data_IF_450027137957
#
_entry.id   IF_450027137957
#
_cell.length_a   1.000
_cell.length_b   1.000
_cell.length_c   1.000
_cell.angle_alpha   90.00
_cell.angle_beta   90.00
_cell.angle_gamma   90.00
#
_symmetry.space_group_name_H-M   'P 1'
#
loop_
_entity.id
_entity.type
_entity.pdbx_description
1 polymer ?
#
# COMPACT_ATOMS: atom_id res chain seq x y z
N UNK A 1 -12.17 -2.44 -24.51
CA UNK A 1 -12.77 -3.79 -24.15
C UNK A 1 -12.15 -4.43 -22.70
N UNK A 2 -11.42 -3.32 -21.39
CA UNK A 2 -10.88 -4.40 -20.39
C UNK A 2 -11.50 -3.40 -19.31
N UNK A 3 -12.27 -3.13 -19.25
CA UNK A 3 -12.95 -2.31 -18.12
C UNK A 3 -14.36 -3.26 -17.25
N UNK A 4 -14.59 -4.42 -17.54
CA UNK A 4 -15.86 -4.95 -17.19
C UNK A 4 -15.45 -6.46 -16.47
N UNK A 5 -14.03 -7.18 -16.43
CA UNK A 5 -13.40 -8.50 -16.02
C UNK A 5 -13.01 -8.14 -14.43
N UNK A 6 -13.52 -8.34 -13.50
CA UNK A 6 -12.93 -8.53 -12.11
C UNK A 6 -11.84 -9.28 -12.16
N UNK A 7 -10.70 -9.08 -11.09
CA UNK A 7 -9.47 -9.83 -11.23
C UNK A 7 -9.04 -11.04 -11.29
N UNK A 8 -10.26 -12.07 -11.75
CA UNK A 8 -10.64 -13.23 -11.54
C UNK A 8 -10.02 -13.59 -13.20
N UNK A 9 -10.42 -12.71 -14.26
CA UNK A 9 -10.15 -12.80 -15.80
C UNK A 9 -8.69 -11.80 -15.91
N UNK A 10 -8.21 -10.71 -15.32
CA UNK A 10 -7.26 -9.53 -15.73
C UNK A 10 -6.28 -10.50 -15.39
N UNK A 11 -6.23 -11.14 -14.07
CA UNK A 11 -4.59 -11.72 -13.77
C UNK A 11 -3.94 -12.63 -14.90
N UNK A 12 -4.30 -13.66 -15.44
CA UNK A 12 -3.84 -14.65 -16.29
C UNK A 12 -3.44 -13.86 -17.62
N UNK A 13 -4.35 -13.18 -18.25
CA UNK A 13 -3.78 -12.13 -19.55
C UNK A 13 -3.31 -10.95 -19.36
N UNK A 14 -2.95 -10.15 -18.32
CA UNK A 14 -2.42 -9.53 -17.34
C UNK A 14 -0.97 -9.59 -17.49
N UNK A 15 -0.96 -10.71 -16.45
CA UNK A 15 0.56 -11.57 -16.55
C UNK A 15 1.16 -11.94 -17.86
N UNK A 16 0.38 -12.76 -18.69
CA UNK A 16 0.91 -12.60 -19.82
C UNK A 16 1.31 -12.11 -20.87
N UNK A 17 0.98 -10.73 -20.51
CA UNK A 17 1.21 -9.36 -21.35
C UNK A 17 2.22 -8.76 -20.47
N UNK A 18 2.45 -9.00 -19.41
CA UNK A 18 3.37 -7.88 -18.23
C UNK A 18 4.72 -8.63 -18.66
N UNK A 19 4.76 -10.42 -18.93
CA UNK A 19 5.72 -10.93 -19.00
C UNK A 19 6.44 -11.46 -20.52
N UNK A 20 5.72 -10.83 -21.20
CA UNK A 20 5.98 -11.12 -22.88
C UNK A 20 5.59 -12.37 -23.22
N UNK A 21 4.86 -13.17 -22.33
CA UNK A 21 4.30 -15.03 -22.89
C UNK A 21 3.07 -14.97 -23.26
N UNK A 22 2.42 -16.00 -23.96
CA UNK A 22 1.57 -16.07 -24.40
C UNK A 22 0.50 -16.72 -23.25
N UNK A 23 -0.35 -16.58 -22.75
CA UNK A 23 -1.23 -17.26 -21.76
C UNK A 23 -1.37 -18.70 -21.64
N UNK A 24 -1.16 -19.54 -22.74
CA UNK A 24 -0.92 -21.08 -22.22
C UNK A 24 0.48 -21.41 -21.87
N UNK A 25 1.92 -20.81 -22.44
CA UNK A 25 2.26 -20.60 -21.87
C UNK A 25 3.36 -20.45 -19.91
N UNK A 26 1.82 -19.64 -19.68
CA UNK A 26 2.44 -19.16 -18.03
C UNK A 26 1.78 -20.42 -17.13
N UNK A 27 0.79 -21.31 -17.71
CA UNK A 27 0.50 -22.22 -16.92
C UNK A 27 1.27 -23.37 -17.56
N UNK A 28 2.12 -23.53 -18.05
CA UNK A 28 3.13 -24.36 -18.03
C UNK A 28 4.22 -24.29 -17.21
N UNK A 29 5.15 -22.68 -16.81
CA UNK A 29 5.88 -22.62 -15.28
C UNK A 29 5.07 -22.43 -14.10
N UNK A 30 3.95 -22.35 -13.86
CA UNK A 30 3.15 -22.51 -12.15
C UNK A 30 2.49 -23.53 -12.91
N UNK A 31 2.52 -24.06 -11.12
CA UNK A 31 2.02 -24.87 -10.86
C UNK A 31 0.50 -25.70 -10.39
N UNK A 32 0.21 -24.12 -10.67
CA UNK A 32 -1.11 -23.81 -10.54
C UNK A 32 -1.51 -22.46 -10.44
N UNK A 33 -3.06 -21.85 -10.71
CA UNK A 33 -3.44 -20.91 -10.89
C UNK A 33 -2.72 -19.84 -9.14
N UNK A 34 -2.60 -20.38 -8.09
CA UNK A 34 -2.41 -19.79 -6.63
C UNK A 34 -0.99 -19.57 -6.83
N UNK A 35 0.11 -20.43 -7.52
CA UNK A 35 0.83 -20.11 -7.59
C UNK A 35 1.53 -18.85 -8.63
N UNK A 36 0.49 -18.51 -9.81
CA UNK A 36 0.54 -17.31 -10.28
C UNK A 36 0.58 -16.02 -9.51
N UNK A 37 -0.34 -16.26 -8.70
CA UNK A 37 -0.99 -15.04 -7.77
C UNK A 37 -0.04 -14.99 -6.63
N UNK A 38 0.75 -15.69 -6.39
CA UNK A 38 1.67 -15.84 -4.94
C UNK A 38 2.98 -14.92 -5.75
N UNK A 39 3.36 -15.35 -6.91
CA UNK A 39 4.40 -14.61 -7.36
C UNK A 39 4.21 -13.28 -7.65
N UNK A 40 2.68 -12.76 -8.37
CA UNK A 40 2.52 -11.72 -8.70
C UNK A 40 1.98 -10.54 -6.92
N UNK A 41 1.71 -11.27 -5.95
CA UNK A 41 1.56 -10.57 -4.65
C UNK A 41 2.74 -10.63 -4.02
N UNK A 42 3.80 -11.14 -3.99
CA UNK A 42 5.42 -11.06 -4.04
C UNK A 42 6.27 -9.70 -4.85
N UNK A 43 5.92 -10.11 -6.36
CA UNK A 43 6.18 -8.71 -6.93
C UNK A 43 5.75 -7.41 -6.49
N UNK A 44 4.20 -7.17 -6.43
CA UNK A 44 3.92 -6.00 -6.28
C UNK A 44 4.19 -5.30 -4.51
N UNK A 45 4.45 -6.02 -3.44
CA UNK A 45 5.16 -5.85 -2.49
C UNK A 45 6.75 -5.82 -2.16
N UNK A 46 7.31 -6.33 -3.36
CA UNK A 46 8.70 -5.87 -3.54
C UNK A 46 8.77 -4.23 -4.10
N UNK A 47 7.86 -4.25 -4.87
CA UNK A 47 7.88 -2.75 -5.97
C UNK A 47 7.52 -2.05 -4.40
N UNK A 48 6.45 -2.39 -3.54
CA UNK A 48 6.92 -1.64 -2.85
C UNK A 48 7.08 -0.74 -1.64
N UNK A 49 7.59 -2.03 -1.47
CA UNK A 49 9.27 -2.19 -0.13
C UNK A 49 10.47 -1.12 -1.05
N UNK A 50 10.75 -1.36 -2.34
CA UNK A 50 11.57 -0.54 -3.00
C UNK A 50 11.12 0.95 -2.95
N UNK A 51 10.01 1.07 -3.04
CA UNK A 51 9.59 2.52 -2.79
C UNK A 51 9.59 2.99 -1.42
N UNK A 52 9.56 2.24 -0.16
CA UNK A 52 9.16 2.77 0.79
C UNK A 52 10.88 2.58 1.54
N UNK A 53 11.64 1.81 0.89
CA UNK A 53 13.23 1.95 0.75
C UNK A 53 14.37 3.26 0.38
N UNK A 54 13.32 3.53 -1.11
CA UNK A 54 13.47 4.82 -1.37
C UNK A 54 13.33 6.15 -0.94
N UNK A 55 12.20 6.05 0.12
CA UNK A 55 11.96 7.16 0.75
C UNK A 55 12.40 7.82 2.42
N UNK A 56 13.15 6.48 2.78
CA UNK A 56 13.55 6.23 3.81
C UNK A 56 14.79 7.24 4.36
N UNK A 57 15.59 8.03 3.53
CA UNK A 57 16.39 8.94 3.56
C UNK A 57 15.26 10.59 3.80
N UNK A 58 14.58 10.32 3.15
CA UNK A 58 13.79 11.63 3.24
C UNK A 58 13.06 11.99 4.28
N UNK A 59 12.47 10.97 5.11
CA UNK A 59 11.53 10.87 5.92
C UNK A 59 12.12 12.18 7.37
N UNK A 60 11.43 13.25 7.38
CA UNK A 60 11.86 14.28 8.08
C UNK A 60 11.63 14.27 9.50
N UNK A 61 12.10 15.07 10.70
CA UNK A 61 12.45 15.34 11.56
C UNK A 61 11.09 15.06 12.68
N UNK A 62 9.95 15.82 11.70
CA UNK A 62 8.55 15.98 12.37
C UNK A 62 8.02 15.11 12.07
N UNK A 63 7.29 14.70 13.21
CA UNK A 63 6.54 13.55 13.65
C UNK A 63 5.61 13.72 12.46
N UNK A 64 4.90 14.76 12.43
CA UNK A 64 4.20 15.10 11.77
C UNK A 64 4.01 14.53 9.85
N UNK A 65 4.73 15.63 9.94
CA UNK A 65 5.22 15.14 8.26
C UNK A 65 6.44 14.03 7.76
N UNK A 66 6.25 13.09 9.09
CA UNK A 66 6.68 11.86 8.98
C UNK A 66 5.49 10.84 8.60
N UNK A 67 4.97 11.47 8.94
CA UNK A 67 3.65 10.27 9.21
C UNK A 67 2.58 10.90 7.96
N UNK A 68 2.47 11.95 7.52
CA UNK A 68 2.11 12.07 6.18
C UNK A 68 3.13 11.73 5.13
N UNK A 69 4.23 11.90 4.80
CA UNK A 69 4.95 11.19 3.82
C UNK A 69 4.43 9.59 3.96
N UNK A 70 4.75 9.04 5.08
CA UNK A 70 4.16 7.70 4.80
C UNK A 70 3.18 7.55 4.29
N UNK A 71 2.20 8.11 4.15
CA UNK A 71 0.55 8.11 4.55
C UNK A 71 0.58 8.19 2.80
N UNK A 72 0.89 9.31 2.59
CA UNK A 72 1.01 10.12 0.89
C UNK A 72 2.03 8.66 -0.05
N UNK A 73 2.73 8.20 0.31
CA UNK A 73 3.47 7.39 0.00
C UNK A 73 2.81 5.88 -0.71
N UNK A 74 2.42 5.97 0.48
CA UNK A 74 1.79 4.73 0.30
C UNK A 74 0.16 4.26 -0.49
N UNK A 75 -0.68 5.23 -0.29
CA UNK A 75 -1.81 6.34 -0.87
C UNK A 75 -1.31 5.77 -2.10
N UNK A 76 -0.71 6.68 -2.61
CA UNK A 76 -0.27 6.90 -3.93
C UNK A 76 0.05 5.56 -4.87
N UNK A 77 0.72 4.91 -4.38
CA UNK A 77 1.49 3.62 -4.85
C UNK A 77 -0.01 2.79 -4.63
N UNK A 78 -0.69 2.61 -3.73
CA UNK A 78 -2.14 1.79 -4.14
C UNK A 78 -3.64 1.96 -4.57
N UNK A 79 -3.25 3.71 -4.73
CA UNK A 79 -4.56 3.76 -6.25
C UNK A 79 -4.10 4.23 -7.07
N UNK A 80 -2.74 4.14 -7.29
CA UNK A 80 -2.39 4.20 -8.92
C UNK A 80 -2.63 2.79 -9.77
N UNK A 81 -3.16 1.73 -9.00
CA UNK A 81 -3.37 0.24 -9.61
C UNK A 81 -4.01 -0.55 -8.90
N UNK A 82 -5.57 -0.39 -8.90
CA UNK A 82 -6.63 -1.17 -8.55
C UNK A 82 -6.51 -2.23 -8.14
N UNK A 83 -6.28 -3.30 -9.23
CA UNK A 83 -5.83 -4.93 -9.18
C UNK A 83 -4.61 -5.33 -8.40
N UNK A 84 -3.47 -4.34 -8.43
CA UNK A 84 -2.41 -4.68 -7.89
C UNK A 84 -3.24 -4.39 -6.24
N UNK A 85 -3.60 -3.22 -5.88
CA UNK A 85 -4.20 -3.24 -4.69
C UNK A 85 -5.10 -4.07 -4.14
N UNK A 86 -5.71 -4.29 -4.73
CA UNK A 86 -6.56 -5.74 -4.59
C UNK A 86 -6.27 -7.15 -4.74
N UNK A 87 -5.15 -7.31 -4.74
CA UNK A 87 -4.32 -8.66 -4.50
C UNK A 87 -3.50 -8.63 -3.18
N UNK A 88 -3.01 -7.58 -3.07
CA UNK A 88 -2.16 -6.84 -1.81
C UNK A 88 -2.99 -7.13 -0.76
N UNK A 89 -3.74 -6.19 -0.32
CA UNK A 89 -4.68 -5.66 0.64
C UNK A 89 -6.30 -6.73 0.72
N UNK A 90 -7.01 -6.59 0.00
CA UNK A 90 -7.60 -7.46 -0.05
C UNK A 90 -7.76 -8.73 0.06
N UNK A 91 -8.63 -9.74 0.56
CA UNK A 91 -8.89 -11.43 0.74
C UNK A 91 -9.69 -11.23 -0.56
N UNK A 92 -9.62 -11.04 -1.92
CA UNK A 92 -10.75 -10.75 -2.84
C UNK A 92 -10.76 -12.25 -3.85
N UNK A 93 -9.66 -13.40 -3.23
CA UNK A 93 -9.33 -14.65 -4.17
C UNK A 93 -9.76 -16.04 -3.33
N UNK A 94 -10.76 -16.79 -3.11
CA UNK A 94 -10.96 -17.61 -2.65
C UNK A 94 -10.14 -18.75 -2.27
N UNK A 95 -9.20 -19.01 -1.03
CA UNK A 95 -8.52 -19.89 -0.65
C UNK A 95 -7.49 -19.82 -1.47
N UNK A 96 -7.15 -18.69 -1.60
CA UNK A 96 -5.84 -18.21 -1.67
C UNK A 96 -5.40 -17.50 -0.56
N UNK A 97 -3.85 -18.05 -0.14
CA UNK A 97 -3.19 -17.66 0.56
C UNK A 97 -1.49 -17.51 0.37
N UNK A 98 -1.20 -16.02 0.33
CA UNK A 98 0.58 -16.30 -0.24
C UNK A 98 1.52 -17.19 0.45
N UNK A 99 2.81 -17.32 0.11
CA UNK A 99 3.57 -18.46 0.70
C UNK A 99 4.70 -17.65 1.52
N UNK A 100 4.86 -18.22 2.55
CA UNK A 100 5.81 -17.37 3.54
C UNK A 100 6.93 -16.09 2.63
N UNK A 101 7.60 -16.62 1.53
CA UNK A 101 8.64 -16.42 0.73
C UNK A 101 7.83 -14.88 0.52
N UNK A 102 7.02 -14.91 -0.80
CA UNK A 102 6.23 -14.23 -0.86
C UNK A 102 5.36 -12.85 -0.20
N UNK A 103 5.06 -13.42 1.01
CA UNK A 103 4.67 -12.43 2.27
C UNK A 103 5.85 -11.42 3.04
N UNK A 104 6.98 -12.09 3.00
CA UNK A 104 8.46 -11.62 3.25
C UNK A 104 8.55 -9.75 3.24
N UNK A 105 8.08 -9.51 2.02
CA UNK A 105 8.19 -7.89 1.61
C UNK A 105 7.31 -7.24 2.08
N UNK A 106 5.99 -7.97 2.54
CA UNK A 106 4.77 -7.02 3.29
C UNK A 106 5.35 -6.77 4.75
N UNK A 107 5.73 -7.86 5.11
CA UNK A 107 6.33 -7.63 6.54
C UNK A 107 7.41 -6.79 6.90
N UNK A 108 8.25 -7.15 5.87
CA UNK A 108 9.44 -6.09 5.78
C UNK A 108 8.79 -3.69 5.15
N UNK A 109 8.24 -4.19 4.60
CA UNK A 109 7.66 -2.55 4.37
C UNK A 109 6.82 -2.41 6.12
N UNK A 110 5.94 -3.58 6.40
CA UNK A 110 5.72 -2.86 7.50
C UNK A 110 6.46 -2.13 8.77
N UNK A 111 7.23 -3.40 8.63
CA UNK A 111 8.60 -2.63 9.96
C UNK A 111 9.63 -1.83 9.35
N UNK A 112 9.53 -1.24 8.03
CA UNK A 112 9.64 0.09 7.51
C UNK A 112 9.26 1.21 8.21
N UNK A 113 8.15 1.04 8.15
CA UNK A 113 7.29 1.71 8.51
C UNK A 113 7.19 1.76 10.74
N UNK A 114 6.97 0.76 10.87
CA UNK A 114 7.41 0.83 12.46
C UNK A 114 8.69 1.18 12.60
N UNK A 115 9.83 1.22 11.80
CA UNK A 115 11.22 2.05 12.39
C UNK A 115 10.97 3.02 12.43
N UNK A 116 10.10 4.29 11.40
CA UNK A 116 9.97 5.46 11.67
C UNK A 116 8.83 5.92 12.48
N UNK A 117 8.29 5.04 12.85
CA UNK A 117 7.10 5.16 14.14
C UNK A 117 8.27 4.96 15.25
N UNK A 118 8.84 4.58 15.76
CA UNK A 118 9.49 4.33 16.62
C UNK A 118 10.46 5.50 16.75
N UNK A 119 11.53 5.62 15.47
CA UNK A 119 12.12 6.95 15.52
C UNK A 119 11.27 8.23 15.87
N UNK A 120 9.96 8.62 15.58
CA UNK A 120 9.07 9.38 16.30
C UNK A 120 8.98 9.28 17.63
N UNK A 121 9.08 8.44 18.76
CA UNK A 121 8.66 8.04 19.58
C UNK A 121 7.75 7.24 20.08
N UNK A 122 6.58 6.72 19.08
CA UNK A 122 5.23 5.98 18.21
C UNK A 122 6.17 4.80 18.42
N UNK A 123 5.79 3.88 20.11
CA UNK A 123 6.42 2.36 20.26
C UNK A 123 5.09 1.90 20.44
N UNK A 124 3.97 2.28 20.67
CA UNK A 124 2.74 1.27 21.16
C UNK A 124 2.38 0.73 19.32
N UNK A 125 1.95 -0.69 19.40
CA UNK A 125 1.65 -1.49 18.29
C UNK A 125 0.60 -1.02 17.51
N UNK A 126 -0.45 -0.59 18.68
CA UNK A 126 -1.50 -0.52 18.18
C UNK A 126 -2.23 1.39 17.18
N UNK A 127 -0.72 1.82 17.47
CA UNK A 127 -0.88 3.62 17.02
C UNK A 127 -0.29 2.93 15.43
N UNK A 128 0.37 1.88 15.13
CA UNK A 128 0.40 1.45 13.79
C UNK A 128 -0.43 0.87 12.68
N UNK A 129 -1.36 0.06 13.88
CA UNK A 129 -1.95 -0.67 13.68
C UNK A 129 -3.23 0.03 13.02
N UNK A 130 -3.60 1.64 13.63
CA UNK A 130 -4.40 2.78 13.57
C UNK A 130 -4.38 3.34 11.99
N UNK A 131 -3.01 3.77 12.20
CA UNK A 131 -2.19 4.31 10.84
C UNK A 131 -2.82 3.30 9.83
N UNK A 132 -2.13 2.32 9.53
CA UNK A 132 -2.72 1.61 7.98
C UNK A 132 -4.21 1.54 8.54
N UNK A 133 -5.01 1.13 9.22
CA UNK A 133 -6.29 1.26 8.87
C UNK A 133 -6.91 2.35 8.45
N UNK A 134 -6.62 3.38 9.49
CA UNK A 134 -6.85 4.57 8.18
C UNK A 134 -6.32 4.87 7.01
N UNK A 135 -5.77 5.10 6.70
CA UNK A 135 -4.87 4.81 5.26
C UNK A 135 -5.43 3.74 4.52
N UNK A 136 -5.33 2.74 4.87
CA UNK A 136 -6.16 1.78 3.54
C UNK A 136 -7.38 2.10 3.73
N UNK A 137 -8.31 2.62 4.88
CA UNK A 137 -9.50 2.92 5.06
C UNK A 137 -9.91 4.47 3.17
N UNK A 138 -8.58 5.15 3.41
CA UNK A 138 -8.89 5.94 2.58
C UNK A 138 -8.51 5.53 1.33
N UNK A 139 -7.64 4.81 1.27
CA UNK A 139 -7.56 3.79 -0.30
C UNK A 139 -8.59 3.26 -0.85
N UNK A 140 -9.35 2.29 0.10
CA UNK A 140 -10.45 2.03 -0.44
C UNK A 140 -11.87 2.94 -0.47
N UNK A 141 -11.78 3.72 0.13
CA UNK A 141 -12.91 4.89 -0.17
C UNK A 141 -12.41 5.72 -1.76
N UNK A 142 -11.12 5.68 -2.06
CA UNK A 142 -11.11 6.36 -3.38
C UNK A 142 -10.99 5.12 -4.68
N UNK A 143 -10.98 3.96 -4.64
CA UNK A 143 -11.00 3.28 -5.24
C UNK A 143 -12.49 3.08 -5.62
N UNK A 144 -13.63 3.02 -4.33
CA UNK A 144 -14.75 2.86 -4.69
C UNK A 144 -15.85 3.77 -5.11
N UNK A 145 -15.03 5.10 -4.56
CA UNK A 145 -16.42 6.36 -4.49
C UNK A 145 -15.17 7.03 -5.52
N UNK A 146 -14.26 7.24 -5.31
CA UNK A 146 -13.86 8.63 -7.03
C UNK A 146 -12.98 8.21 -7.79
N UNK A 147 -12.99 6.53 -8.16
CA UNK A 147 -12.01 6.38 -9.48
C UNK A 147 -11.10 7.24 -10.38
N UNK A 148 -10.00 7.57 -9.95
CA UNK A 148 -9.15 8.42 -11.31
C UNK A 148 -9.58 10.24 -10.49
N UNK A 149 -10.17 10.48 -9.44
CA UNK A 149 -10.46 11.77 -8.94
C UNK A 149 -9.34 11.39 -7.69
N UNK A 150 -9.60 12.80 -7.11
CA UNK A 150 -8.44 12.97 -6.25
C UNK A 150 -9.31 13.18 -4.02
N UNK A 151 -10.53 13.38 -4.32
CA UNK A 151 -11.52 13.63 -3.11
C UNK A 151 -10.75 12.99 -2.19
N UNK A 152 -10.45 11.74 -1.91
CA UNK A 152 -9.74 11.22 -0.58
C UNK A 152 -8.41 11.05 -0.40
N UNK A 153 -7.34 11.95 -1.58
CA UNK A 153 -6.20 12.39 -1.58
C UNK A 153 -6.34 13.92 -0.77
N UNK A 154 -6.78 14.28 -1.03
CA UNK A 154 -7.42 15.56 -0.30
C UNK A 154 -7.35 16.03 0.89
N UNK A 155 -7.80 14.72 1.45
CA UNK A 155 -8.28 14.40 2.82
C UNK A 155 -7.41 13.93 3.67
N UNK A 156 -6.70 13.09 3.52
CA UNK A 156 -5.42 12.21 3.64
C UNK A 156 -4.23 13.48 4.99
N UNK A 157 -4.06 14.28 4.52
CA UNK A 157 -2.84 15.34 5.89
C UNK A 157 -4.10 15.70 6.96
N UNK A 158 -5.29 15.99 6.79
CA UNK A 158 -6.51 16.33 7.63
C UNK A 158 -6.72 14.94 8.46
N UNK A 159 -6.19 13.90 8.00
CA UNK A 159 -6.75 12.19 8.53
C UNK A 159 -5.94 12.10 9.82
N UNK A 160 -4.17 12.04 9.14
CA UNK A 160 -3.25 11.96 9.70
C UNK A 160 -3.18 12.54 10.98
N UNK A 161 -3.48 14.33 10.35
CA UNK A 161 -3.41 15.46 11.44
C UNK A 161 -4.64 15.06 12.41
N UNK A 162 -5.58 14.35 12.60
CA UNK A 162 -6.51 13.67 13.61
C UNK A 162 -6.22 12.54 14.14
N UNK A 163 -4.90 11.70 13.71
CA UNK A 163 -4.54 10.64 14.47
C UNK A 163 -3.29 11.32 14.71
N UNK A 164 -2.52 12.13 14.83
CA UNK A 164 -1.42 12.45 15.37
C UNK A 164 -1.76 13.43 16.65
N UNK A 165 -2.95 14.38 16.54
CA UNK A 165 -3.69 14.89 17.37
C UNK A 165 -3.95 13.64 18.74
N UNK A 166 -4.73 12.83 18.17
CA UNK A 166 -5.10 11.55 19.73
C UNK A 166 -3.49 10.98 20.22
N UNK A 167 -2.59 10.90 18.85
CA UNK A 167 -1.09 10.47 19.61
C UNK A 167 -0.57 11.44 20.56
N UNK A 168 -0.93 12.73 20.51
CA UNK A 168 -0.03 13.28 21.47
C UNK A 168 1.07 14.42 20.90
N UNK A 169 1.22 14.31 19.46
CA UNK A 169 1.81 14.85 18.92
C UNK A 169 1.85 16.52 18.98
N UNK A 170 2.78 17.18 19.02
CA UNK A 170 2.65 18.66 18.55
C UNK A 170 2.61 18.83 17.30
N UNK A 171 1.91 20.22 17.40
CA UNK A 171 1.93 21.08 16.09
C UNK A 171 3.05 21.86 15.77
N UNK A 172 3.55 21.91 14.94
CA UNK A 172 4.58 23.00 14.63
C UNK A 172 3.82 24.21 14.13
N UNK A 173 3.74 24.94 15.49
CA UNK A 173 3.03 26.84 15.09
C UNK A 173 3.97 26.87 14.18
N UNK A 174 3.65 27.70 12.76
CA UNK A 174 3.29 28.47 12.31
C UNK A 174 3.69 29.76 12.73
N UNK A 175 5.09 30.22 13.01
CA UNK A 175 5.35 31.91 13.20
C UNK A 175 4.15 32.42 13.03
N UNK A 176 3.50 33.41 12.91
CA UNK A 176 3.20 34.44 12.59
C UNK A 176 4.59 35.05 11.48
N UNK A 177 4.04 35.26 10.08
CA UNK A 177 4.93 36.04 9.58
C UNK A 177 5.24 37.73 9.81
N UNK A 178 6.33 38.56 10.37
CA UNK A 178 6.03 40.10 11.12
C UNK A 178 5.01 40.96 10.43
#
# INVERSE_FOLDING_TARGET
MARELGLAEITLRGVAERVGMRAPSLYTHFGSKHAIYDAMFGQAWVECLTQFESMREQVPDDAREALRLLARSFFDFAVSDLPRHQLMNLRTIPGFTPSAQNYAPAVATLDLAREIFIRHGLTAQEDLDLFTALVGGLVDSQHANDPGGDRWAQLLDRAIDMLADDLGLPRVHNHPLP
#
